data_IF_138272348390
#
_entry.id   IF_138272348390
#
_cell.length_a   1.000
_cell.length_b   1.000
_cell.length_c   1.000
_cell.angle_alpha   90.00
_cell.angle_beta   90.00
_cell.angle_gamma   90.00
#
_symmetry.space_group_name_H-M   'P 1'
#
loop_
_entity.id
_entity.type
_entity.pdbx_description
1 polymer ?
#
# COMPACT_ATOMS: atom_id res chain seq x y z
N UNK A 1 -18.26 42.21 -9.00
CA UNK A 1 -17.65 41.35 -8.70
C UNK A 1 -17.94 39.37 -9.23
N UNK A 2 -17.74 39.54 -10.30
CA UNK A 2 -17.87 37.97 -11.02
C UNK A 2 -16.36 37.73 -10.76
N UNK A 3 -16.34 36.35 -10.81
CA UNK A 3 -15.22 35.57 -10.79
C UNK A 3 -14.33 35.32 -9.85
N UNK A 4 -14.57 35.45 -8.40
CA UNK A 4 -13.84 34.95 -6.87
C UNK A 4 -14.19 33.24 -6.82
N UNK A 5 -15.13 32.32 -7.73
CA UNK A 5 -15.40 31.39 -7.78
C UNK A 5 -14.31 30.12 -7.88
N UNK A 6 -13.32 30.80 -8.79
CA UNK A 6 -12.65 30.03 -9.50
C UNK A 6 -11.19 29.36 -9.12
N UNK A 7 -10.65 30.34 -7.91
CA UNK A 7 -9.66 29.96 -6.69
C UNK A 7 -10.21 28.97 -5.62
N UNK A 8 -11.24 29.10 -5.36
CA UNK A 8 -11.93 28.14 -4.10
C UNK A 8 -12.14 26.72 -4.74
N UNK A 9 -11.93 26.82 -6.13
CA UNK A 9 -12.65 25.47 -6.63
C UNK A 9 -11.15 24.74 -6.80
N UNK A 10 -9.79 25.67 -6.94
CA UNK A 10 -8.96 24.67 -7.17
C UNK A 10 -8.27 24.57 -5.46
N UNK A 11 -8.29 24.67 -4.78
CA UNK A 11 -7.76 24.17 -3.17
C UNK A 11 -8.66 22.87 -3.26
N UNK A 12 -9.67 22.62 -3.43
CA UNK A 12 -10.08 21.49 -3.12
C UNK A 12 -9.70 20.32 -3.31
N UNK A 13 -8.65 19.92 -4.55
CA UNK A 13 -8.17 18.77 -5.17
C UNK A 13 -6.56 18.45 -4.53
N UNK A 14 -6.13 19.10 -3.24
CA UNK A 14 -5.14 18.49 -2.63
C UNK A 14 -5.40 17.47 -1.46
N UNK A 15 -5.96 16.26 -2.11
CA UNK A 15 -6.08 15.17 -1.56
C UNK A 15 -4.68 14.35 -2.27
N UNK A 16 -3.96 14.30 -1.72
CA UNK A 16 -2.73 13.41 -1.87
C UNK A 16 -3.33 11.77 -1.95
N UNK A 17 -3.53 11.54 -2.99
CA UNK A 17 -3.92 10.25 -3.26
C UNK A 17 -2.49 9.29 -2.86
N UNK A 18 -2.24 8.85 -1.49
CA UNK A 18 -0.87 8.34 -1.41
C UNK A 18 -0.75 7.08 -2.22
N UNK A 19 0.59 6.68 -2.82
CA UNK A 19 0.37 5.23 -3.75
C UNK A 19 1.30 4.54 -3.22
N UNK A 20 1.04 3.24 -3.09
CA UNK A 20 1.99 2.34 -2.67
C UNK A 20 2.66 1.53 -3.57
N UNK A 21 3.74 2.41 -3.33
CA UNK A 21 5.22 2.14 -4.20
C UNK A 21 5.95 1.25 -3.02
N UNK A 22 6.18 -0.15 -3.20
CA UNK A 22 6.62 -0.74 -1.77
C UNK A 22 8.18 -1.00 -2.80
N UNK A 23 9.33 -0.86 -1.60
CA UNK A 23 10.53 -1.73 -2.13
C UNK A 23 10.85 -3.11 -1.23
N UNK A 24 11.23 -4.21 -1.44
CA UNK A 24 11.00 -5.43 -0.51
C UNK A 24 13.13 -5.16 -0.33
N UNK A 25 12.82 -5.08 1.32
CA UNK A 25 14.28 -4.79 1.63
C UNK A 25 14.86 -6.43 2.18
N UNK A 26 15.92 -6.70 2.36
CA UNK A 26 16.61 -7.56 2.61
C UNK A 26 17.19 -7.36 4.30
N UNK A 27 16.51 -6.69 4.95
CA UNK A 27 17.18 -6.30 6.04
C UNK A 27 15.81 -5.96 7.05
N UNK A 28 15.68 -6.78 8.14
CA UNK A 28 14.36 -6.17 8.99
C UNK A 28 14.50 -4.81 9.74
N UNK A 29 15.94 -4.48 10.21
CA UNK A 29 15.56 -3.18 10.43
C UNK A 29 15.73 -1.96 10.11
N UNK A 30 15.81 -1.88 8.68
CA UNK A 30 15.83 -1.32 7.74
C UNK A 30 14.13 -0.98 7.29
N UNK A 31 13.44 -1.82 7.31
CA UNK A 31 11.94 -2.02 7.00
C UNK A 31 11.36 -0.88 8.08
N UNK A 32 10.42 -0.26 7.36
CA UNK A 32 8.86 0.31 7.85
C UNK A 32 7.59 -0.92 8.17
N UNK A 33 7.59 -1.76 7.57
CA UNK A 33 6.97 -2.97 7.94
C UNK A 33 7.15 -3.91 8.01
N UNK A 34 6.91 -4.79 8.92
CA UNK A 34 7.38 -6.55 8.92
C UNK A 34 5.99 -7.48 7.95
N UNK A 35 6.06 -7.97 6.91
CA UNK A 35 4.94 -8.72 6.18
C UNK A 35 5.33 -10.23 5.94
N UNK A 36 4.19 -10.59 6.64
CA UNK A 36 3.74 -12.37 6.33
C UNK A 36 2.90 -12.20 5.14
N UNK A 37 3.16 -13.76 4.31
CA UNK A 37 2.61 -13.76 3.10
C UNK A 37 1.23 -15.09 3.66
N UNK A 38 0.21 -14.80 4.08
CA UNK A 38 -0.33 -16.10 4.33
C UNK A 38 -0.83 -16.94 3.29
N UNK A 39 -1.25 -18.11 3.42
CA UNK A 39 -1.43 -19.24 2.97
C UNK A 39 -3.13 -18.96 1.94
N UNK A 40 -3.87 -18.72 2.74
CA UNK A 40 -5.06 -18.40 2.92
C UNK A 40 -6.40 -17.18 2.52
N UNK A 41 -6.97 -16.67 1.57
CA UNK A 41 -7.27 -15.17 1.19
C UNK A 41 -7.83 -14.58 3.12
N UNK A 42 -8.53 -16.03 3.82
CA UNK A 42 -9.44 -15.67 5.08
C UNK A 42 -8.65 -15.19 6.35
N UNK A 43 -7.11 -15.59 5.92
CA UNK A 43 -6.24 -15.10 7.03
C UNK A 43 -5.84 -13.50 6.88
N UNK A 44 -5.85 -13.08 5.71
CA UNK A 44 -5.21 -12.43 5.76
C UNK A 44 -5.56 -10.66 6.62
N UNK A 45 -4.88 -9.52 6.17
CA UNK A 45 -5.54 -8.18 7.06
C UNK A 45 -5.38 -7.52 5.84
N UNK A 46 -4.64 -7.67 4.57
CA UNK A 46 -4.68 -6.86 3.46
C UNK A 46 -4.41 -8.24 2.44
N UNK A 47 -5.63 -7.89 1.14
CA UNK A 47 -5.75 -8.39 -0.16
C UNK A 47 -4.86 -7.57 -0.85
N UNK A 48 -3.68 -8.03 -1.62
CA UNK A 48 -2.71 -6.95 -2.06
C UNK A 48 -2.91 -7.78 -4.02
N UNK A 49 -3.35 -6.90 -4.88
CA UNK A 49 -3.05 -6.60 -5.95
C UNK A 49 -1.30 -6.36 -6.73
N UNK A 50 -0.78 -7.35 -7.26
CA UNK A 50 1.11 -6.39 -7.83
C UNK A 50 0.27 -5.75 -9.46
N UNK A 51 0.36 -4.24 -9.28
CA UNK A 51 0.44 -3.74 -10.58
C UNK A 51 1.81 -4.00 -10.91
N UNK A 52 1.56 -3.26 -12.42
CA UNK A 52 2.60 -3.01 -13.46
C UNK A 52 3.12 -2.09 -13.78
N UNK A 53 2.70 -0.62 -13.29
CA UNK A 53 2.50 0.56 -13.58
C UNK A 53 2.84 1.69 -12.22
N UNK A 54 3.51 2.04 -11.94
CA UNK A 54 3.38 2.93 -10.41
C UNK A 54 2.22 3.64 -10.29
N UNK A 55 1.42 4.49 -11.76
CA UNK A 55 -0.06 5.21 -11.28
C UNK A 55 -1.22 4.13 -11.10
N UNK A 56 -1.07 2.99 -11.48
CA UNK A 56 -2.13 2.05 -10.81
C UNK A 56 -2.03 1.99 -9.79
N UNK A 57 -0.69 1.89 -8.47
CA UNK A 57 -0.76 1.79 -6.92
C UNK A 57 -1.51 3.32 -6.33
N UNK A 58 -2.74 3.09 -6.07
CA UNK A 58 -3.88 4.20 -6.17
C UNK A 58 -3.75 3.83 -4.54
N UNK A 59 -3.76 4.81 -3.81
CA UNK A 59 -4.46 5.43 -2.35
C UNK A 59 -3.98 4.11 -1.61
N UNK A 60 -5.03 3.84 -0.79
CA UNK A 60 -4.46 2.50 0.17
C UNK A 60 -5.07 1.41 0.08
N UNK A 61 -5.29 0.93 -1.04
CA UNK A 61 -6.32 -0.08 -1.20
C UNK A 61 -5.72 -1.31 -2.04
N UNK A 62 -4.71 -1.79 -1.39
CA UNK A 62 -3.72 -3.14 -1.57
C UNK A 62 -3.71 -3.28 -3.26
N UNK A 63 -2.77 -1.75 -4.10
CA UNK A 63 -2.58 -1.87 -5.46
C UNK A 63 -1.09 -1.86 -5.41
N UNK A 64 -0.10 -3.01 -5.21
CA UNK A 64 1.64 -2.48 -5.02
C UNK A 64 2.00 -2.48 -5.89
N UNK A 65 2.90 -1.56 -6.51
CA UNK A 65 3.81 -1.44 -7.32
C UNK A 65 5.22 -1.78 -6.57
N UNK A 66 5.94 -2.48 -6.58
CA UNK A 66 7.51 -3.44 -6.42
C UNK A 66 8.64 -2.29 -7.30
N UNK A 67 8.88 -1.54 -6.54
CA UNK A 67 9.82 -0.88 -6.84
C UNK A 67 11.72 -1.45 -6.27
N UNK A 68 12.61 -1.49 -7.32
CA UNK A 68 13.66 -1.62 -6.74
C UNK A 68 14.71 -0.80 -6.09
N UNK A 69 14.49 0.48 -6.30
CA UNK A 69 15.30 1.28 -5.79
C UNK A 69 14.23 1.69 -4.49
N UNK A 70 15.25 1.97 -3.53
CA UNK A 70 14.95 2.43 -2.25
C UNK A 70 14.33 3.77 -2.52
N UNK A 71 14.72 4.50 -3.00
CA UNK A 71 14.32 6.12 -3.29
C UNK A 71 13.12 6.04 -3.85
N UNK A 72 12.86 5.40 -4.28
CA UNK A 72 11.56 5.23 -5.26
C UNK A 72 10.16 5.36 -4.79
N UNK A 73 10.13 4.31 -3.74
CA UNK A 73 9.18 3.87 -2.72
C UNK A 73 8.69 4.41 -1.94
N UNK A 74 7.16 4.78 -1.29
CA UNK A 74 6.54 5.21 -0.37
C UNK A 74 6.58 4.34 1.06
N UNK A 75 6.90 3.00 0.78
CA UNK A 75 6.90 2.07 2.28
C UNK A 75 7.99 1.25 1.48
N UNK A 76 9.16 0.71 2.89
CA UNK A 76 9.98 0.02 3.15
C UNK A 76 9.23 -1.54 3.88
N UNK A 77 9.32 -2.76 3.23
CA UNK A 77 8.77 -4.01 3.95
C UNK A 77 9.86 -4.55 3.85
N UNK A 78 9.73 -5.63 5.27
CA UNK A 78 10.40 -7.16 4.84
C UNK A 78 9.77 -7.94 4.79
N UNK A 79 9.68 -9.16 4.60
CA UNK A 79 8.67 -10.26 4.12
C UNK A 79 9.69 -11.32 5.36
N UNK A 80 8.66 -11.83 6.17
CA UNK A 80 8.99 -12.61 7.51
C UNK A 80 8.64 -14.11 6.91
N UNK A 81 9.31 -15.24 7.56
CA UNK A 81 9.21 -16.52 7.44
C UNK A 81 7.78 -16.92 8.63
N UNK A 82 7.37 -16.67 9.65
CA UNK A 82 6.38 -16.90 10.53
C UNK A 82 5.10 -15.71 11.17
N UNK A 83 4.28 -15.59 10.90
CA UNK A 83 3.04 -15.14 11.08
C UNK A 83 3.62 -14.30 12.23
N UNK A 84 3.45 -14.29 13.71
CA UNK A 84 4.06 -14.14 14.57
C UNK A 84 4.83 -12.59 14.67
N UNK A 85 5.71 -12.68 13.76
CA UNK A 85 7.01 -11.47 12.98
C UNK A 85 6.35 -10.82 12.57
N UNK A 86 5.15 -10.47 11.90
CA UNK A 86 4.61 -9.42 11.16
C UNK A 86 4.15 -8.48 12.01
N UNK A 87 3.82 -7.83 11.15
CA UNK A 87 2.70 -6.37 11.77
C UNK A 87 1.76 -6.46 10.46
N UNK A 88 1.97 -7.02 9.98
CA UNK A 88 1.01 -6.87 8.56
C UNK A 88 0.81 -8.61 7.70
N UNK A 89 -0.06 -9.27 7.53
CA UNK A 89 -0.23 -10.17 6.85
C UNK A 89 -1.31 -9.84 5.71
N UNK A 90 -0.48 -10.55 4.50
CA UNK A 90 -1.10 -10.48 2.68
C UNK A 90 -1.43 -11.81 2.40
N UNK A 91 -2.14 -11.37 1.83
CA UNK A 91 -2.42 -12.35 0.55
C UNK A 91 -2.50 -11.76 -0.44
N UNK A 92 -1.72 -12.55 -1.80
CA UNK A 92 -1.75 -12.08 -3.28
C UNK A 92 -2.82 -12.62 -3.92
N UNK A 93 -3.52 -11.59 -4.74
CA UNK A 93 -5.03 -12.07 -5.39
C UNK A 93 -4.13 -11.98 -7.16
N UNK A 94 -5.04 -12.23 -7.97
CA UNK A 94 -5.19 -12.50 -9.54
C UNK A 94 -5.68 -11.19 -9.76
N UNK A 95 -6.45 -10.68 -9.19
CA UNK A 95 -7.26 -10.10 -10.47
C UNK A 95 -7.37 -8.34 -9.72
N UNK A 96 -7.36 -7.06 -9.94
CA UNK A 96 -7.19 -5.78 -9.21
C UNK A 96 -8.53 -5.58 -8.17
N UNK A 97 -9.66 -6.14 -8.79
CA UNK A 97 -10.55 -5.97 -8.35
C UNK A 97 -11.18 -6.93 -6.62
N UNK A 98 -9.79 -7.76 -6.60
CA UNK A 98 -10.02 -8.65 -5.48
C UNK A 98 -8.80 -8.06 -4.49
N UNK A 99 -8.34 -7.21 -4.54
CA UNK A 99 -7.51 -6.44 -3.78
C UNK A 99 -8.55 -5.35 -2.81
N UNK A 100 -7.89 -5.25 -1.08
CA UNK A 100 -8.54 -4.44 -0.53
C UNK A 100 -8.11 -4.37 0.92
N UNK A 101 -8.65 -4.10 2.29
CA UNK A 101 -7.93 -4.37 3.68
C UNK A 101 -9.43 -5.41 4.08
N UNK A 102 -8.94 -6.09 4.49
CA UNK A 102 -9.94 -7.09 5.33
C UNK A 102 -9.99 -6.48 6.87
N UNK A 103 -8.75 -5.88 7.41
CA UNK A 103 -9.06 -5.69 8.53
C UNK A 103 -8.56 -4.04 8.94
N UNK A 104 -9.24 -2.88 8.64
CA UNK A 104 -9.66 -1.87 8.40
C UNK A 104 -8.92 -0.80 9.35
N UNK A 105 -8.91 -2.03 10.46
CA UNK A 105 -7.45 -0.86 12.23
C UNK A 105 -6.02 -0.70 11.56
N UNK A 106 -5.88 -2.01 10.99
CA UNK A 106 -4.13 -1.92 10.03
C UNK A 106 -4.49 -0.67 9.30
N UNK A 107 -5.18 -0.24 8.72
CA UNK A 107 -4.79 0.66 7.20
C UNK A 107 -4.25 1.69 7.11
N UNK A 108 -3.58 1.95 8.56
CA UNK A 108 -2.57 2.88 9.32
C UNK A 108 -1.21 2.93 8.80
N UNK A 109 -0.99 1.82 8.99
CA UNK A 109 0.61 0.91 8.49
C UNK A 109 1.47 1.21 7.17
N UNK A 110 0.02 1.41 5.96
CA UNK A 110 0.56 2.29 4.96
C UNK A 110 0.37 3.88 4.18
N UNK A 111 -0.10 4.50 5.43
CA UNK A 111 0.44 5.82 5.28
C UNK A 111 1.44 6.32 5.68
#
# INVERSE_FOLDING_TARGET
MKNALLPILALLISFSIKSQKIYSSNKSYQADLKVFVVKHEYQADLKVFKVNQSYQAEGNSGLWHFVTQEYLCNKKIFFVDYQYQADLKVFFVNYKYQSGWKNSNKKHLLY
#
